data_IF_414282889845
#
_entry.id   IF_414282889845
#
_cell.length_a   1.000
_cell.length_b   1.000
_cell.length_c   1.000
_cell.angle_alpha   90.00
_cell.angle_beta   90.00
_cell.angle_gamma   90.00
#
_symmetry.space_group_name_H-M   'P 1'
#
loop_
_entity.id
_entity.type
_entity.pdbx_description
1 polymer ?
#
# COMPACT_ATOMS: atom_id res chain seq x y z
N UNK A 1 2.88 -24.25 -29.10
CA UNK A 1 1.81 -23.17 -28.43
C UNK A 1 0.91 -22.59 -29.17
N UNK A 2 -0.01 -22.15 -28.61
CA UNK A 2 -1.01 -21.09 -29.65
C UNK A 2 -0.81 -19.52 -30.31
N UNK A 3 0.85 -19.26 -30.24
CA UNK A 3 1.01 -18.07 -30.23
C UNK A 3 0.79 -17.73 -31.82
N UNK A 4 0.44 -17.13 -32.53
CA UNK A 4 0.21 -16.54 -33.80
C UNK A 4 -0.06 -16.81 -34.21
N UNK A 5 -1.59 -17.67 -33.37
CA UNK A 5 -2.90 -17.55 -34.01
C UNK A 5 -4.29 -16.30 -34.12
N UNK A 6 -4.73 -16.23 -35.25
CA UNK A 6 -5.65 -14.87 -36.31
C UNK A 6 -6.27 -14.82 -34.52
N UNK A 7 -6.46 -13.30 -34.02
CA UNK A 7 -7.15 -13.28 -32.69
C UNK A 7 -6.74 -13.33 -31.02
N UNK A 8 -5.02 -14.02 -30.97
CA UNK A 8 -4.49 -13.92 -30.10
C UNK A 8 -3.54 -13.29 -29.85
N UNK A 9 -3.23 -12.77 -29.21
CA UNK A 9 -2.45 -11.43 -28.74
C UNK A 9 -1.76 -12.11 -27.47
N UNK A 10 -0.54 -11.61 -27.15
CA UNK A 10 0.64 -11.26 -26.06
C UNK A 10 -0.05 -10.14 -25.08
N UNK A 11 -0.75 -9.99 -24.25
CA UNK A 11 -0.71 -9.32 -23.09
C UNK A 11 0.23 -9.13 -21.98
N UNK A 12 0.78 -8.08 -22.05
CA UNK A 12 1.68 -7.53 -20.78
C UNK A 12 1.30 -6.58 -19.91
N UNK A 13 0.55 -6.88 -18.14
CA UNK A 13 -0.07 -6.26 -17.91
C UNK A 13 0.69 -5.53 -16.99
N UNK A 14 0.48 -4.08 -17.33
CA UNK A 14 1.07 -3.05 -16.48
C UNK A 14 0.43 -2.21 -15.11
N UNK A 15 1.26 -2.46 -14.12
CA UNK A 15 0.66 -2.38 -13.16
C UNK A 15 1.38 -0.33 -12.87
N UNK A 16 0.72 0.08 -11.49
CA UNK A 16 0.86 1.32 -10.90
C UNK A 16 2.08 1.30 -11.12
N UNK A 17 3.19 2.83 -10.71
CA UNK A 17 4.33 2.68 -10.29
C UNK A 17 4.41 4.20 -9.28
N UNK A 18 6.03 4.12 -8.62
CA UNK A 18 5.91 5.05 -7.93
C UNK A 18 7.32 5.99 -7.80
N UNK A 19 6.83 7.42 -8.11
CA UNK A 19 8.51 8.14 -8.16
C UNK A 19 9.50 7.73 -7.66
N UNK A 20 10.72 7.01 -7.74
CA UNK A 20 11.70 6.70 -6.84
C UNK A 20 11.94 7.76 -5.82
N UNK A 21 12.02 9.16 -5.82
CA UNK A 21 12.02 10.38 -5.31
C UNK A 21 10.96 10.23 -4.37
N UNK A 22 9.91 9.47 -4.24
CA UNK A 22 8.75 9.69 -3.12
C UNK A 22 8.49 8.36 -2.22
N UNK A 23 10.05 7.68 -2.60
CA UNK A 23 10.42 6.78 -1.79
C UNK A 23 11.10 6.70 -0.26
N UNK A 24 10.70 6.49 0.84
CA UNK A 24 11.21 6.81 2.15
C UNK A 24 12.16 6.13 2.62
N UNK A 25 12.48 5.14 2.53
CA UNK A 25 13.58 4.23 2.93
C UNK A 25 13.96 4.08 4.19
N UNK A 26 14.10 5.58 4.92
CA UNK A 26 13.83 5.67 6.50
C UNK A 26 13.03 6.10 6.66
N UNK A 27 11.83 5.35 6.96
CA UNK A 27 10.37 5.69 7.79
C UNK A 27 10.26 6.65 8.73
N UNK A 28 9.90 7.59 9.23
CA UNK A 28 9.34 7.98 10.45
C UNK A 28 9.14 7.17 11.40
N UNK A 29 9.66 7.08 12.51
CA UNK A 29 8.98 6.58 13.86
C UNK A 29 7.90 6.28 13.98
N UNK A 30 7.42 5.14 14.71
CA UNK A 30 5.83 4.73 14.43
C UNK A 30 5.42 4.95 15.64
N UNK A 31 4.63 5.73 15.66
CA UNK A 31 3.10 6.55 16.20
C UNK A 31 1.85 6.32 16.49
N UNK A 32 1.29 5.90 15.44
CA UNK A 32 -0.15 5.21 15.01
C UNK A 32 0.00 3.52 14.77
N UNK A 33 -0.80 2.86 15.15
CA UNK A 33 -1.22 1.52 15.40
C UNK A 33 -1.45 1.31 13.43
N UNK A 34 -2.42 2.00 13.36
CA UNK A 34 -3.14 2.50 11.92
C UNK A 34 -3.14 3.95 11.60
N UNK A 35 -2.74 4.13 10.13
CA UNK A 35 -2.86 5.75 9.62
C UNK A 35 -4.18 6.05 9.98
N UNK A 36 -4.42 7.42 10.43
CA UNK A 36 -5.71 8.24 11.20
C UNK A 36 -6.13 8.64 9.46
N UNK A 37 -5.57 8.33 8.44
CA UNK A 37 -5.99 8.79 7.24
C UNK A 37 -6.73 7.96 6.63
N UNK A 38 -8.00 7.77 5.91
CA UNK A 38 -9.10 7.03 5.77
C UNK A 38 -9.60 7.50 4.42
N UNK A 39 -9.02 6.84 3.31
CA UNK A 39 -9.63 7.42 2.09
C UNK A 39 -10.40 7.27 1.84
N UNK A 40 -11.97 7.23 1.20
CA UNK A 40 -13.28 6.67 0.95
C UNK A 40 -14.21 7.35 0.73
N UNK A 41 -14.67 8.07 1.86
CA UNK A 41 -15.51 8.97 1.97
C UNK A 41 -14.84 10.20 1.19
N UNK A 42 -15.29 10.46 0.09
CA UNK A 42 -15.48 12.02 -0.17
C UNK A 42 -15.76 13.26 0.36
N UNK A 43 -16.33 13.02 1.90
CA UNK A 43 -16.24 13.58 3.22
C UNK A 43 -15.17 13.45 3.83
N UNK A 44 -14.45 12.63 3.50
CA UNK A 44 -13.58 12.71 4.31
C UNK A 44 -11.82 12.78 4.03
N UNK A 45 -11.54 13.60 3.70
CA UNK A 45 -10.72 14.84 3.56
C UNK A 45 -11.81 15.48 4.62
N UNK A 46 -11.94 15.00 6.13
CA UNK A 46 -12.46 15.79 6.48
C UNK A 46 -11.82 15.33 8.21
N UNK A 47 -10.77 15.65 9.23
CA UNK A 47 -10.84 15.64 10.69
C UNK A 47 -10.41 16.92 10.99
N UNK A 48 -11.54 17.36 11.42
CA UNK A 48 -10.91 18.22 12.65
C UNK A 48 -12.60 18.16 13.48
N UNK A 49 -12.56 18.25 14.56
CA UNK A 49 -13.88 17.89 15.34
C UNK A 49 -14.93 18.76 15.47
N UNK A 50 -16.30 18.68 15.05
CA UNK A 50 -17.26 19.47 14.90
C UNK A 50 -17.18 19.82 13.62
N UNK A 51 -18.32 19.39 12.34
CA UNK A 51 -19.06 19.95 11.40
C UNK A 51 -17.76 19.65 10.30
N UNK A 52 -17.46 19.02 9.64
CA UNK A 52 -17.18 18.46 8.27
C UNK A 52 -16.13 18.99 7.63
N UNK A 53 -15.09 19.69 7.23
CA UNK A 53 -14.18 20.22 6.68
C UNK A 53 -12.80 19.45 6.30
N UNK A 54 -12.28 20.13 5.46
CA UNK A 54 -10.98 18.93 4.55
C UNK A 54 -9.55 18.73 5.65
N UNK A 55 -9.34 17.16 5.66
CA UNK A 55 -8.22 17.09 6.48
C UNK A 55 -7.04 17.52 5.69
N UNK A 56 -6.65 17.60 4.86
CA UNK A 56 -5.40 17.77 4.02
C UNK A 56 -6.12 18.34 2.56
N UNK A 57 -5.37 20.03 2.52
CA UNK A 57 -5.53 20.66 1.60
C UNK A 57 -5.29 20.12 0.25
N UNK A 58 -5.54 20.38 -1.57
CA UNK A 58 -4.81 20.68 -1.91
C UNK A 58 -3.17 20.69 -2.07
N UNK A 59 -2.09 20.28 -2.20
CA UNK A 59 -0.68 20.52 -2.01
C UNK A 59 0.12 19.84 -0.69
N UNK A 60 -1.23 19.21 0.43
CA UNK A 60 -0.82 18.80 1.65
C UNK A 60 -0.03 17.94 1.37
N UNK A 61 -0.21 16.86 0.33
CA UNK A 61 0.33 15.07 0.66
C UNK A 61 0.89 15.03 0.93
N UNK A 62 2.12 15.69 1.11
CA UNK A 62 3.27 15.65 2.14
C UNK A 62 2.91 15.20 3.54
N UNK A 63 1.62 15.64 4.12
CA UNK A 63 1.20 15.20 5.25
C UNK A 63 0.32 13.83 5.97
N UNK A 64 0.12 13.55 4.59
CA UNK A 64 -0.52 11.81 4.95
C UNK A 64 0.40 10.86 4.80
N UNK A 65 1.05 11.30 3.97
CA UNK A 65 2.36 10.71 3.52
C UNK A 65 3.33 10.34 5.15
N UNK A 66 3.09 11.44 5.48
CA UNK A 66 3.77 12.22 6.95
C UNK A 66 3.17 10.74 7.95
N UNK A 67 1.75 10.71 8.25
CA UNK A 67 0.65 9.94 8.80
C UNK A 67 1.20 8.54 8.20
N UNK A 68 1.27 7.93 7.20
CA UNK A 68 1.57 6.77 6.84
C UNK A 68 2.36 6.65 7.24
N UNK A 69 3.73 7.58 6.86
CA UNK A 69 5.18 7.04 7.65
C UNK A 69 5.24 6.92 8.84
N UNK A 70 4.81 7.47 9.80
CA UNK A 70 4.26 7.42 11.18
C UNK A 70 3.38 5.89 11.85
N UNK A 71 2.85 5.30 10.65
CA UNK A 71 2.21 4.22 11.00
C UNK A 71 2.47 2.95 10.58
N UNK A 72 2.21 1.95 11.64
CA UNK A 72 2.56 0.47 11.30
C UNK A 72 1.96 0.13 10.29
N UNK A 73 0.60 0.57 10.42
CA UNK A 73 -0.57 0.28 9.00
C UNK A 73 -1.19 0.92 8.72
N UNK A 74 -1.74 1.02 7.14
CA UNK A 74 -2.65 1.93 6.42
C UNK A 74 -3.68 1.12 5.97
N UNK A 75 -4.72 1.20 6.22
CA UNK A 75 -6.30 0.23 5.71
C UNK A 75 -6.39 0.50 4.45
N UNK A 76 -6.39 -0.18 3.56
CA UNK A 76 -6.32 -0.33 2.18
C UNK A 76 -7.43 -1.05 1.70
N UNK A 77 -8.10 -0.85 0.03
CA UNK A 77 -9.25 -1.94 -0.33
C UNK A 77 -9.04 -1.54 -1.66
N UNK A 78 -9.66 -2.80 -2.60
CA UNK A 78 -10.12 -2.50 -3.55
C UNK A 78 -10.86 -0.92 -3.95
N UNK A 79 -10.39 -0.37 -5.31
CA UNK A 79 -11.63 0.97 -5.53
C UNK A 79 -11.64 0.76 -7.10
N UNK A 80 -12.95 0.75 -7.48
CA UNK A 80 -13.23 0.54 -9.32
C UNK A 80 -12.21 -1.00 -9.71
N UNK A 81 -10.74 -0.73 -9.54
CA UNK A 81 -10.01 -1.87 -9.67
C UNK A 81 -9.13 -2.19 -8.45
N UNK A 82 -8.27 -3.53 -8.00
CA UNK A 82 -7.14 -3.95 -7.46
C UNK A 82 -6.18 -3.20 -7.04
N UNK A 83 -5.64 -2.96 -8.78
CA UNK A 83 -4.55 -1.83 -8.44
C UNK A 83 -5.00 -0.47 -8.73
N UNK A 84 -4.43 0.22 -7.27
CA UNK A 84 -4.87 1.42 -7.19
C UNK A 84 -3.66 1.96 -6.45
N UNK A 85 -3.70 3.32 -6.83
CA UNK A 85 -1.94 4.32 -6.39
C UNK A 85 -2.24 4.53 -4.92
N UNK A 86 -3.16 4.29 -4.29
CA UNK A 86 -2.85 4.72 -2.69
C UNK A 86 -2.45 3.22 -1.86
N UNK A 87 -2.06 1.61 -2.58
CA UNK A 87 -1.25 0.77 -2.34
C UNK A 87 0.11 1.22 -2.17
N UNK A 88 0.45 1.99 -3.88
CA UNK A 88 1.78 2.67 -3.67
C UNK A 88 2.28 3.70 -2.57
N UNK A 89 1.30 4.42 -2.39
CA UNK A 89 1.49 5.56 -1.66
C UNK A 89 1.94 5.12 -0.05
N UNK A 90 1.10 4.00 0.06
CA UNK A 90 0.87 3.35 2.00
C UNK A 90 2.45 2.99 1.79
N UNK A 91 3.28 2.18 0.75
CA UNK A 91 4.27 1.40 0.61
C UNK A 91 5.46 2.60 0.41
N UNK A 92 5.61 3.20 -0.54
CA UNK A 92 6.33 4.67 -0.43
C UNK A 92 6.66 5.27 0.71
N UNK A 93 5.59 5.55 1.58
CA UNK A 93 5.76 6.02 2.91
C UNK A 93 6.39 5.51 3.86
N UNK A 94 6.65 4.16 3.19
CA UNK A 94 7.50 2.93 4.61
C UNK A 94 6.31 2.32 5.92
N UNK A 95 5.64 2.24 5.29
CA UNK A 95 3.85 1.82 6.01
C UNK A 95 3.74 0.66 5.46
N UNK A 96 3.08 -0.61 5.57
CA UNK A 96 2.65 -1.70 5.36
C UNK A 96 1.06 -1.56 4.94
N UNK A 97 0.19 -2.01 3.97
CA UNK A 97 -0.74 -1.88 3.50
C UNK A 97 -1.59 -2.56 4.65
N UNK A 98 -2.55 -2.50 4.66
CA UNK A 98 -3.43 -3.34 5.53
C UNK A 98 -4.87 -3.42 4.72
N UNK A 99 -5.08 -5.24 4.00
CA UNK A 99 -6.39 -5.41 3.33
C UNK A 99 -7.43 -5.69 3.65
N UNK A 100 -8.37 -5.16 3.18
CA UNK A 100 -9.69 -5.73 4.23
C UNK A 100 -9.90 -7.12 3.33
N UNK A 101 -9.64 -7.65 2.21
CA UNK A 101 -10.24 -8.44 1.38
C UNK A 101 -8.60 -8.94 0.44
N UNK A 102 -7.49 -9.41 1.01
CA UNK A 102 -6.69 -9.63 0.07
C UNK A 102 -6.15 -11.03 -0.68
N UNK A 103 -7.03 -11.74 0.10
CA UNK A 103 -7.60 -13.30 -0.39
C UNK A 103 -8.48 -13.03 -1.55
N UNK A 104 -9.21 -12.35 -1.79
CA UNK A 104 -9.89 -11.97 -2.97
C UNK A 104 -8.99 -11.71 -4.39
N UNK A 105 -8.10 -11.23 -4.11
CA UNK A 105 -6.99 -10.43 -5.49
C UNK A 105 -6.80 -11.67 -6.33
N UNK A 106 -6.96 -11.69 -8.03
CA UNK A 106 -7.10 -12.46 -8.69
C UNK A 106 -5.61 -12.26 -9.09
N UNK A 107 -4.77 -13.82 -9.45
CA UNK A 107 -3.26 -13.96 -9.61
C UNK A 107 -3.02 -12.92 -11.11
N UNK A 108 -3.51 -12.79 -11.83
CA UNK A 108 -2.34 -11.79 -12.86
C UNK A 108 -3.37 -10.58 -12.22
N UNK A 109 -3.35 -10.11 -11.53
CA UNK A 109 -3.67 -8.41 -11.34
C UNK A 109 -2.50 -8.06 -10.12
N UNK A 110 -1.95 -6.86 -9.76
CA UNK A 110 -0.95 -6.37 -9.43
C UNK A 110 0.40 -7.17 -9.05
N UNK A 111 0.67 -7.67 -10.45
CA UNK A 111 1.82 -8.75 -10.40
C UNK A 111 3.10 -8.80 -9.94
N UNK A 112 3.24 -7.22 -9.70
CA UNK A 112 4.76 -6.33 -9.04
C UNK A 112 4.28 -6.02 -7.72
N UNK A 113 3.41 -6.24 -6.84
CA UNK A 113 2.70 -6.04 -5.81
C UNK A 113 3.61 -7.40 -4.77
N UNK A 114 4.16 -6.94 -3.75
CA UNK A 114 4.52 -7.87 -2.51
C UNK A 114 3.63 -8.67 -1.97
N UNK A 115 2.61 -9.28 -2.49
CA UNK A 115 1.15 -9.69 -2.01
C UNK A 115 1.79 -11.03 -0.59
N UNK A 116 3.00 -11.67 -0.84
CA UNK A 116 3.19 -12.34 0.14
C UNK A 116 3.99 -11.85 1.59
N UNK A 117 5.28 -10.70 1.25
CA UNK A 117 5.44 -9.66 2.39
C UNK A 117 4.32 -9.29 3.20
N UNK A 118 3.27 -8.44 2.21
CA UNK A 118 1.85 -8.19 3.23
C UNK A 118 1.30 -8.75 3.46
N UNK A 119 0.81 -9.99 3.26
CA UNK A 119 0.39 -11.03 3.89
C UNK A 119 0.37 -11.78 5.08
N UNK A 120 2.15 -11.78 5.52
CA UNK A 120 2.67 -12.45 6.30
C UNK A 120 2.75 -11.07 7.38
N UNK A 121 3.02 -9.83 6.98
CA UNK A 121 2.51 -8.43 7.99
C UNK A 121 1.40 -8.81 8.52
N UNK A 122 0.34 -8.73 8.00
CA UNK A 122 -0.87 -8.65 8.16
C UNK A 122 -1.14 -9.91 9.42
N UNK A 123 -0.46 -10.71 9.14
CA UNK A 123 -0.63 -12.18 9.89
C UNK A 123 0.23 -12.03 10.77
N UNK A 124 0.50 -11.01 11.87
CA UNK A 124 1.51 -11.04 12.56
C UNK A 124 0.48 -11.02 13.76
N UNK A 125 1.10 -11.57 15.19
CA UNK A 125 0.36 -11.59 16.17
C UNK A 125 -0.22 -10.14 16.87
N UNK A 126 -1.52 -10.16 17.32
CA UNK A 126 -1.57 -9.20 18.33
C UNK A 126 -2.44 -7.79 17.47
N UNK A 127 -2.21 -8.12 16.13
CA UNK A 127 -3.50 -7.18 14.73
C UNK A 127 -5.01 -7.18 15.17
N UNK A 128 -5.48 -6.45 15.56
CA UNK A 128 -7.20 -6.61 15.62
C UNK A 128 -7.41 -5.62 14.26
N UNK A 129 -8.63 -6.13 14.03
CA UNK A 129 -9.47 -4.85 12.66
C UNK A 129 -10.89 -5.09 13.27
N UNK A 130 -11.91 -3.81 13.61
CA UNK A 130 -13.09 -4.10 13.78
C UNK A 130 -13.28 -3.27 12.36
N UNK A 131 -14.36 -3.90 11.64
CA UNK A 131 -14.74 -3.56 10.42
C UNK A 131 -16.23 -2.23 10.24
N UNK A 132 -16.90 -2.93 11.36
CA UNK A 132 -17.74 -2.03 11.43
C UNK A 132 -17.01 -0.13 11.98
N UNK A 133 -16.42 -0.15 12.86
CA UNK A 133 -15.49 1.29 12.87
C UNK A 133 -14.94 1.31 11.94
N UNK A 134 -14.06 0.64 11.48
CA UNK A 134 -13.02 1.10 10.44
C UNK A 134 -11.41 0.91 11.05
N UNK A 135 -11.74 0.40 12.25
CA UNK A 135 -10.54 1.13 13.07
C UNK A 135 -9.78 -0.47 13.66
N UNK A 136 -8.34 -0.33 13.15
CA UNK A 136 -7.17 -0.96 13.54
C UNK A 136 -6.86 -0.93 15.47
N UNK A 137 -5.76 -1.78 15.48
CA UNK A 137 -5.01 -1.71 16.86
C UNK A 137 -4.57 -2.72 16.64
N UNK A 138 -2.92 -2.54 17.35
CA UNK A 138 -1.95 -3.17 17.75
C UNK A 138 -2.22 -3.22 19.33
N UNK A 139 -1.85 -4.54 19.43
CA UNK A 139 -1.88 -5.23 20.81
C UNK A 139 -0.31 -5.42 21.28
N UNK A 140 0.29 -3.87 21.49
CA UNK A 140 2.31 -4.10 21.62
C UNK A 140 2.78 -4.87 22.35
N UNK A 141 1.70 -5.64 23.51
CA UNK A 141 2.37 -6.48 24.21
C UNK A 141 2.71 -7.78 23.53
N UNK A 142 2.22 -8.39 22.33
CA UNK A 142 2.23 -9.80 21.73
C UNK A 142 2.63 -9.24 20.28
N UNK A 143 2.55 -7.98 20.03
CA UNK A 143 3.23 -7.90 19.10
C UNK A 143 4.71 -7.82 18.48
N UNK A 144 4.77 -8.48 17.25
CA UNK A 144 6.47 -8.66 17.21
C UNK A 144 7.23 -7.64 16.71
N UNK A 145 7.59 -6.49 17.13
CA UNK A 145 8.15 -5.05 16.10
C UNK A 145 9.34 -5.86 15.58
N UNK A 146 10.25 -6.76 15.67
CA UNK A 146 11.35 -6.62 15.24
C UNK A 146 11.53 -7.03 13.58
N UNK A 147 10.01 -8.38 13.52
CA UNK A 147 9.79 -8.95 12.65
C UNK A 147 8.92 -8.33 11.95
N UNK A 148 8.15 -7.07 12.32
CA UNK A 148 7.46 -6.32 11.35
C UNK A 148 8.39 -5.37 11.00
N UNK A 149 9.54 -5.05 11.76
CA UNK A 149 10.47 -3.94 10.88
C UNK A 149 11.29 -4.56 9.78
N UNK A 150 11.69 -5.96 9.82
CA UNK A 150 12.08 -6.92 8.85
C UNK A 150 11.72 -7.03 7.62
N UNK A 151 10.22 -7.16 7.87
CA UNK A 151 8.97 -7.31 6.96
C UNK A 151 8.98 -6.53 6.09
N UNK A 152 8.98 -4.74 6.34
CA UNK A 152 9.00 -3.75 5.90
C UNK A 152 9.79 -3.27 5.16
N UNK A 153 11.51 -3.66 5.96
CA UNK A 153 12.53 -3.67 5.10
C UNK A 153 12.70 -4.40 3.50
N UNK A 154 11.99 -5.83 3.91
CA UNK A 154 12.26 -6.29 2.57
C UNK A 154 11.10 -6.08 1.70
N UNK A 155 9.94 -5.33 1.78
CA UNK A 155 9.14 -4.88 1.02
C UNK A 155 9.64 -3.57 0.97
N UNK A 156 10.39 -2.56 1.27
CA UNK A 156 11.10 -1.28 0.85
C UNK A 156 11.92 -1.71 0.02
N UNK A 157 12.84 -3.11 0.00
CA UNK A 157 13.89 -2.91 -1.18
C UNK A 157 12.79 -3.80 -2.61
N UNK A 158 11.58 -4.51 -2.13
CA UNK A 158 10.99 -4.94 -3.13
C UNK A 158 10.23 -3.98 -4.10
N UNK A 159 9.89 -2.96 -3.54
CA UNK A 159 9.47 -1.48 -3.96
C UNK A 159 10.04 -0.79 -4.57
N UNK A 160 11.62 -0.32 -4.03
CA UNK A 160 12.46 0.25 -5.10
C UNK A 160 12.82 -0.70 -5.99
N UNK A 161 12.72 -1.67 -6.44
CA UNK A 161 13.19 -2.25 -7.11
C UNK A 161 12.18 -3.40 -8.21
N UNK A 162 10.93 -3.21 -8.09
CA UNK A 162 10.30 -3.87 -8.94
C UNK A 162 8.91 -2.47 -9.16
N UNK A 163 8.81 -1.70 -8.63
CA UNK A 163 7.78 -1.07 -8.31
C UNK A 163 7.54 0.58 -8.12
N UNK A 164 8.59 0.84 -8.83
CA UNK A 164 9.67 2.60 -9.49
C UNK A 164 9.02 2.51 -10.71
N UNK A 165 8.38 4.19 -10.72
CA UNK A 165 8.31 4.13 -12.56
C UNK A 165 9.42 3.92 -13.28
N UNK A 166 11.10 3.53 -13.22
CA UNK A 166 12.13 3.31 -13.38
C UNK A 166 12.28 1.72 -13.97
N UNK A 167 11.88 1.31 -12.43
CA UNK A 167 11.38 -0.38 -12.51
C UNK A 167 10.78 -0.56 -13.43
N UNK A 168 9.32 0.15 -13.65
CA UNK A 168 8.54 -0.47 -14.83
C UNK A 168 8.92 -0.22 -16.28
N UNK A 169 9.52 0.88 -16.52
CA UNK A 169 10.03 1.30 -17.70
C UNK A 169 11.05 0.31 -18.34
N UNK A 170 12.04 0.10 -17.21
CA UNK A 170 13.21 -1.27 -17.78
C UNK A 170 12.46 -2.35 -17.68
N UNK A 171 11.07 -3.19 -17.10
CA UNK A 171 10.75 -4.42 -17.76
C UNK A 171 9.86 -4.17 -18.83
N UNK A 172 9.34 -3.43 -19.08
CA UNK A 172 8.72 -2.81 -20.33
C UNK A 172 9.64 -3.08 -21.87
N UNK A 173 10.86 -2.41 -21.60
CA UNK A 173 11.77 -2.61 -22.56
C UNK A 173 12.30 -3.74 -22.75
N UNK A 174 12.51 -4.68 -21.61
CA UNK A 174 12.66 -6.23 -21.97
C UNK A 174 11.26 -7.06 -22.21
N UNK A 175 9.91 -6.79 -22.29
CA UNK A 175 8.60 -7.13 -22.89
C UNK A 175 8.90 -6.94 -24.50
N UNK A 176 9.15 -5.89 -25.35
CA UNK A 176 9.13 -5.40 -26.33
C UNK A 176 10.47 -6.00 -27.34
#
# INVERSE_FOLDING_TARGET
>A
GAEGREGVFRMYPISYAVYGEYLRPNPLPKVYDFSPYSPGKMSKFTTHASRGGVRYGPLEEYKYQDDYSRSYFAVTRRKGGWDCMRHYEILASGSIPFFLNLSSLPNNTMTTFPRTLVQHAMSLPGISFDREEGVGRIDHRVFDHARYFFLLRQIQIWVAEHMTTRALAMRLLQTM
#
